data_IF_879708581080
#
_entry.id   IF_879708581080
#
_cell.length_a   1.000
_cell.length_b   1.000
_cell.length_c   1.000
_cell.angle_alpha   90.00
_cell.angle_beta   90.00
_cell.angle_gamma   90.00
#
_symmetry.space_group_name_H-M   'P 1'
#
loop_
_entity.id
_entity.type
_entity.pdbx_description
1 polymer ?
#
# COMPACT_ATOMS: atom_id res chain seq x y z
N UNK A 1 2.77 20.75 16.11
CA UNK A 1 2.31 19.93 17.11
C UNK A 1 0.93 20.42 16.41
N UNK A 2 -0.23 19.40 16.76
CA UNK A 2 -1.98 19.36 16.10
C UNK A 2 -2.04 19.44 17.09
N UNK A 3 -3.35 20.28 18.15
CA UNK A 3 -3.94 20.10 19.24
C UNK A 3 -5.84 20.13 18.27
N UNK A 4 -6.44 18.68 19.10
CA UNK A 4 -7.36 18.37 18.64
C UNK A 4 -8.17 18.48 19.28
N UNK A 5 -9.84 18.36 19.31
CA UNK A 5 -11.11 18.14 20.38
C UNK A 5 -11.88 17.43 19.82
N UNK A 6 -12.53 16.40 20.38
CA UNK A 6 -13.34 15.23 19.54
C UNK A 6 -14.25 15.10 18.65
N UNK A 7 -15.04 16.13 18.35
CA UNK A 7 -16.10 17.17 17.21
C UNK A 7 -14.91 17.29 16.07
N UNK A 8 -13.43 17.52 16.27
CA UNK A 8 -12.80 17.99 14.91
C UNK A 8 -11.81 16.47 14.96
N UNK A 9 -12.16 15.04 15.11
CA UNK A 9 -11.40 13.68 15.36
C UNK A 9 -10.72 13.83 14.05
N UNK A 10 -12.21 13.32 12.87
CA UNK A 10 -11.72 13.00 11.16
C UNK A 10 -10.52 14.01 10.63
N UNK A 11 -10.93 15.57 10.90
CA UNK A 11 -9.84 16.52 10.16
C UNK A 11 -8.65 16.64 10.80
N UNK A 12 -8.79 16.27 12.12
CA UNK A 12 -6.89 16.09 12.72
C UNK A 12 -6.99 14.69 12.62
N UNK A 13 -6.98 13.51 12.18
CA UNK A 13 -6.40 12.56 11.27
C UNK A 13 -6.06 12.72 10.44
N UNK A 14 -6.67 13.20 9.32
CA UNK A 14 -6.15 13.74 8.18
C UNK A 14 -5.12 14.77 8.10
N UNK A 15 -5.62 15.80 8.51
CA UNK A 15 -4.44 16.70 9.03
C UNK A 15 -3.15 15.97 9.11
N UNK A 16 -3.21 15.13 10.41
CA UNK A 16 -1.74 14.40 11.24
C UNK A 16 -1.19 13.39 10.18
N UNK A 17 -2.23 12.81 9.19
CA UNK A 17 -1.84 11.67 8.36
C UNK A 17 -1.68 12.39 7.17
N UNK A 18 -1.65 13.61 6.46
CA UNK A 18 -0.82 14.60 5.71
C UNK A 18 0.36 14.96 5.95
N UNK A 19 1.17 15.34 6.70
CA UNK A 19 1.95 15.89 7.78
C UNK A 19 3.04 14.56 7.72
N UNK A 20 2.45 13.52 7.80
CA UNK A 20 3.39 12.23 8.20
C UNK A 20 3.71 12.02 6.86
N UNK A 21 2.78 11.96 5.84
CA UNK A 21 2.66 11.45 4.39
C UNK A 21 4.01 12.28 3.55
N UNK A 22 4.06 13.89 4.41
CA UNK A 22 5.49 14.36 3.83
C UNK A 22 6.99 14.56 5.15
N UNK A 23 7.35 12.96 5.91
CA UNK A 23 7.85 12.98 6.25
C UNK A 23 7.76 13.38 7.70
N UNK A 24 7.45 13.96 8.13
CA UNK A 24 7.18 14.57 9.32
C UNK A 24 6.65 13.68 10.38
N UNK A 25 7.67 13.65 11.63
CA UNK A 25 7.23 13.48 12.96
C UNK A 25 6.38 14.37 13.25
N UNK A 26 4.80 13.48 14.26
CA UNK A 26 3.60 14.40 14.03
C UNK A 26 3.96 14.60 15.93
N UNK A 27 3.63 15.66 16.64
CA UNK A 27 3.05 15.50 18.00
C UNK A 27 1.59 16.20 17.95
N UNK A 28 0.82 15.00 18.63
CA UNK A 28 -0.61 15.60 18.35
C UNK A 28 -1.33 15.78 20.13
N UNK A 29 -1.96 16.49 20.53
CA UNK A 29 -2.76 17.09 21.79
C UNK A 29 -4.03 16.81 21.71
N UNK A 30 -4.28 16.44 22.37
CA UNK A 30 -6.23 16.15 23.01
C UNK A 30 -6.58 15.49 24.28
N UNK A 31 -7.57 16.27 24.77
CA UNK A 31 -8.15 15.63 26.15
C UNK A 31 -8.45 14.31 26.43
N UNK A 32 -8.68 13.57 25.25
CA UNK A 32 -8.79 12.38 24.96
C UNK A 32 -7.69 11.48 24.11
N UNK A 33 -7.24 11.39 24.79
CA UNK A 33 -5.96 11.31 24.08
C UNK A 33 -5.56 9.45 23.51
N UNK A 34 -6.10 8.35 24.15
CA UNK A 34 -6.47 7.26 23.63
C UNK A 34 -7.44 6.77 22.70
N UNK A 35 -8.22 7.73 22.51
CA UNK A 35 -8.96 8.13 21.06
C UNK A 35 -8.39 8.28 19.77
N UNK A 36 -7.86 9.70 20.22
CA UNK A 36 -7.01 10.16 18.94
C UNK A 36 -5.71 8.91 18.51
N UNK A 37 -5.22 8.10 19.66
CA UNK A 37 -4.00 7.40 18.97
C UNK A 37 -4.87 6.08 18.77
N UNK A 38 -5.65 5.69 18.79
CA UNK A 38 -6.84 4.73 18.44
C UNK A 38 -6.93 5.35 16.99
N UNK A 39 -7.77 6.29 16.67
CA UNK A 39 -7.93 6.80 15.07
C UNK A 39 -6.61 6.82 14.82
N UNK A 40 -5.74 7.41 14.94
CA UNK A 40 -3.95 7.24 14.08
C UNK A 40 -3.69 6.03 14.21
N UNK A 41 -3.77 5.12 14.83
CA UNK A 41 -3.45 3.60 14.60
C UNK A 41 -4.30 3.05 13.30
N UNK A 42 -5.72 3.64 13.77
CA UNK A 42 -6.78 2.83 12.52
C UNK A 42 -6.03 3.71 11.33
N UNK A 43 -5.84 5.19 11.16
CA UNK A 43 -5.21 5.76 9.65
C UNK A 43 -3.53 5.22 9.22
N UNK A 44 -3.30 4.06 10.09
CA UNK A 44 -1.91 3.55 9.57
C UNK A 44 -0.72 3.96 9.82
N UNK A 45 -0.88 5.17 11.37
CA UNK A 45 0.21 5.89 11.71
C UNK A 45 0.29 5.53 13.26
N UNK A 46 1.51 5.21 13.45
CA UNK A 46 2.19 4.31 14.94
C UNK A 46 2.69 5.26 15.40
N UNK A 47 3.33 5.00 16.86
CA UNK A 47 4.26 5.59 17.60
C UNK A 47 5.42 6.30 16.68
N UNK A 48 5.78 5.39 15.88
CA UNK A 48 6.97 5.79 14.99
C UNK A 48 6.84 7.08 14.41
N UNK A 49 5.61 7.53 13.66
CA UNK A 49 5.19 8.81 13.06
C UNK A 49 4.87 9.27 14.00
N UNK A 50 3.92 9.30 15.04
CA UNK A 50 2.92 9.91 15.58
C UNK A 50 2.91 9.66 17.19
N UNK A 51 3.39 11.03 18.45
CA UNK A 51 3.08 10.93 19.60
C UNK A 51 1.65 11.82 19.86
N UNK A 52 1.02 11.12 20.62
CA UNK A 52 -0.58 11.23 21.39
C UNK A 52 0.03 12.04 23.03
N UNK A 53 0.11 13.11 23.10
CA UNK A 53 0.11 13.37 24.58
C UNK A 53 -1.32 13.99 24.83
N UNK A 54 -1.41 13.88 25.87
CA UNK A 54 -2.79 14.42 26.62
C UNK A 54 -2.59 16.03 26.62
N UNK A 55 -1.55 16.50 27.43
CA UNK A 55 -1.61 18.36 26.98
C UNK A 55 -0.10 18.44 26.31
N UNK A 56 -0.20 19.35 25.42
CA UNK A 56 1.10 19.92 25.09
C UNK A 56 2.42 19.76 25.43
N UNK A 57 2.40 20.10 27.03
CA UNK A 57 3.06 20.65 27.81
C UNK A 57 3.92 18.79 28.47
N UNK A 58 3.07 17.93 28.19
CA UNK A 58 3.76 16.45 28.56
C UNK A 58 4.54 16.32 27.52
N UNK A 59 4.85 16.75 26.35
CA UNK A 59 5.65 16.61 25.22
C UNK A 59 6.77 16.25 25.48
N UNK A 60 7.30 15.52 25.22
CA UNK A 60 8.60 14.98 25.32
C UNK A 60 9.33 14.61 23.55
N UNK A 61 10.45 15.68 23.36
CA UNK A 61 10.69 15.21 22.00
C UNK A 61 10.85 13.79 21.89
N UNK A 62 10.32 13.39 21.08
CA UNK A 62 9.84 12.08 20.65
C UNK A 62 11.54 11.07 20.19
N UNK A 63 11.74 10.08 20.99
CA UNK A 63 12.57 9.37 20.79
C UNK A 63 13.30 9.67 19.63
N UNK A 64 14.39 9.42 19.11
CA UNK A 64 15.54 9.30 18.33
C UNK A 64 14.91 7.74 18.01
N UNK A 65 14.05 6.81 17.45
CA UNK A 65 13.99 6.09 16.70
C UNK A 65 15.15 5.32 16.55
N UNK A 66 15.96 4.97 16.60
CA UNK A 66 17.12 3.88 16.26
C UNK A 66 16.24 3.65 14.95
N UNK A 67 17.54 4.38 13.64
CA UNK A 67 17.24 3.87 12.45
C UNK A 67 16.72 2.70 11.70
N UNK A 68 14.93 2.75 11.72
CA UNK A 68 14.73 1.33 11.46
C UNK A 68 15.43 1.11 10.51
N UNK A 69 15.68 -1.05 10.44
CA UNK A 69 16.24 -1.18 9.37
C UNK A 69 16.03 -0.97 7.98
N UNK A 70 16.54 -0.53 7.18
CA UNK A 70 15.84 -0.40 6.01
C UNK A 70 14.90 -1.39 5.59
N UNK A 71 13.76 -1.35 5.11
CA UNK A 71 12.89 -2.61 4.33
C UNK A 71 13.66 -2.73 2.97
N UNK A 72 14.10 -3.75 2.58
CA UNK A 72 14.38 -4.21 1.33
C UNK A 72 13.16 -4.96 0.62
N UNK A 73 13.53 -4.16 -0.54
CA UNK A 73 12.25 -4.29 -1.47
C UNK A 73 12.43 -5.06 -2.83
N UNK A 74 11.99 -6.48 -3.18
CA UNK A 74 12.13 -7.06 -4.41
C UNK A 74 10.74 -6.37 -5.46
N UNK A 75 10.60 -5.81 -6.51
CA UNK A 75 9.63 -5.15 -7.36
C UNK A 75 9.26 -6.25 -8.52
N UNK A 76 8.06 -6.51 -8.44
CA UNK A 76 7.60 -7.84 -9.75
C UNK A 76 6.78 -7.17 -10.51
N UNK A 77 7.35 -6.54 -11.77
CA UNK A 77 6.55 -5.44 -12.38
C UNK A 77 6.77 -4.00 -12.68
N UNK A 78 6.91 -3.30 -13.45
CA UNK A 78 7.13 -2.16 -13.89
C UNK A 78 6.40 -1.27 -14.56
N UNK A 79 5.24 -1.36 -14.86
CA UNK A 79 4.29 -0.86 -15.34
C UNK A 79 3.76 0.47 -14.52
N UNK A 80 2.52 1.29 -15.24
CA UNK A 80 2.07 2.31 -14.35
C UNK A 80 1.79 2.37 -12.96
N UNK A 81 1.79 1.65 -11.97
CA UNK A 81 1.53 1.07 -10.76
C UNK A 81 2.97 1.37 -10.19
N UNK A 82 3.90 -0.17 -10.16
CA UNK A 82 5.34 0.05 -10.33
C UNK A 82 6.11 0.65 -10.44
N UNK A 83 6.08 1.51 -11.58
CA UNK A 83 6.74 3.22 -11.70
C UNK A 83 6.66 3.93 -11.05
N UNK A 84 5.09 4.31 -10.40
CA UNK A 84 4.61 5.52 -9.71
C UNK A 84 5.12 4.78 -8.06
N UNK A 85 5.11 3.31 -7.82
CA UNK A 85 5.72 2.91 -6.31
C UNK A 85 7.28 2.86 -6.36
N UNK A 86 7.95 2.67 -7.18
CA UNK A 86 9.39 2.76 -7.32
C UNK A 86 9.87 4.24 -7.24
N UNK A 87 9.18 5.39 -7.72
CA UNK A 87 9.41 7.00 -7.56
C UNK A 87 9.17 7.02 -5.45
N UNK A 88 7.82 6.95 -5.73
CA UNK A 88 7.55 6.91 -4.04
C UNK A 88 8.67 6.37 -2.99
N UNK A 89 9.22 4.93 -3.45
CA UNK A 89 10.25 4.26 -2.76
C UNK A 89 11.77 5.29 -2.89
N UNK A 90 12.06 5.85 -4.00
CA UNK A 90 12.86 6.02 -4.11
C UNK A 90 13.04 7.78 -3.32
N UNK A 91 12.10 7.92 -2.29
CA UNK A 91 12.14 9.82 -2.33
C UNK A 91 12.05 9.33 -0.45
N UNK A 92 12.12 7.91 -0.12
CA UNK A 92 12.13 7.74 1.13
C UNK A 92 13.73 6.83 1.47
N UNK A 93 14.53 7.10 1.14
CA UNK A 93 16.05 5.97 0.91
C UNK A 93 16.50 5.52 2.62
N UNK A 94 15.73 6.33 3.09
CA UNK A 94 15.99 6.12 4.91
C UNK A 94 14.86 4.98 5.43
N UNK A 95 13.91 4.78 4.79
CA UNK A 95 13.25 3.79 5.32
C UNK A 95 13.12 2.26 4.15
N UNK A 96 13.41 2.50 2.98
CA UNK A 96 13.52 1.59 1.80
C UNK A 96 14.29 1.06 0.91
N UNK A 97 14.94 0.16 0.66
CA UNK A 97 16.08 -0.14 -0.66
C UNK A 97 15.28 -1.11 -1.67
N UNK A 98 14.99 -0.53 -3.12
CA UNK A 98 15.20 -1.60 -3.63
C UNK A 98 15.82 -2.24 -4.30
N UNK A 99 15.91 -3.65 -4.00
CA UNK A 99 17.10 -4.28 -4.49
C UNK A 99 16.98 -5.22 -5.70
N UNK A 100 15.92 -5.50 -6.06
CA UNK A 100 15.46 -5.77 -8.00
C UNK A 100 14.16 -4.97 -8.43
N UNK A 101 14.22 -5.12 -9.54
CA UNK A 101 13.32 -4.93 -10.30
C UNK A 101 12.82 -5.66 -10.97
N UNK A 102 12.23 -6.57 -11.47
CA UNK A 102 11.92 -7.87 -12.83
C UNK A 102 10.56 -6.89 -13.30
N UNK A 103 10.80 -7.43 -14.87
CA UNK A 103 10.37 -6.64 -15.78
C UNK A 103 10.57 -7.60 -17.37
N UNK A 104 9.43 -7.96 -17.88
CA UNK A 104 9.76 -8.60 -19.28
C UNK A 104 10.70 -7.80 -20.54
N UNK A 105 10.53 -6.25 -20.36
CA UNK A 105 11.18 -5.63 -20.98
C UNK A 105 11.67 -4.61 -20.49
N UNK A 106 13.52 -4.44 -20.28
CA UNK A 106 14.26 -3.74 -19.38
C UNK A 106 14.23 -2.74 -20.05
N UNK A 107 14.47 -2.58 -21.02
CA UNK A 107 14.45 -1.28 -22.06
C UNK A 107 13.49 -0.38 -21.93
N UNK A 108 12.46 -1.06 -21.73
CA UNK A 108 10.83 -0.01 -21.62
C UNK A 108 11.12 0.23 -20.20
N UNK A 109 11.54 -0.44 -19.22
CA UNK A 109 11.69 -0.04 -17.94
C UNK A 109 12.73 0.92 -17.44
N UNK A 110 13.57 0.82 -17.99
CA UNK A 110 15.14 2.14 -18.11
C UNK A 110 14.24 3.34 -18.81
N UNK A 111 13.76 3.47 -20.11
CA UNK A 111 12.89 4.33 -20.26
C UNK A 111 11.86 5.51 -19.65
N UNK A 112 11.10 4.33 -18.69
CA UNK A 112 9.92 4.43 -17.25
C UNK A 112 11.02 5.48 -16.12
N UNK A 113 12.12 4.92 -16.15
CA UNK A 113 13.00 5.71 -15.11
C UNK A 113 13.33 4.65 -14.08
N UNK A 114 13.78 3.66 -14.47
CA UNK A 114 14.23 2.33 -13.23
C UNK A 114 15.74 2.19 -13.63
N UNK A 115 16.36 2.44 -12.50
CA UNK A 115 17.88 2.08 -12.81
C UNK A 115 18.57 0.72 -13.35
N UNK A 116 19.47 0.61 -14.44
CA UNK A 116 19.79 -0.25 -15.61
C UNK A 116 19.85 -1.92 -14.23
N UNK A 117 20.96 -1.32 -13.28
CA UNK A 117 21.29 -2.12 -12.39
C UNK A 117 20.37 -2.95 -11.44
N UNK A 118 19.14 -2.81 -11.25
CA UNK A 118 18.24 -3.26 -10.57
C UNK A 118 17.42 -4.05 -11.33
N UNK A 119 17.35 -3.85 -12.61
CA UNK A 119 16.70 -4.27 -13.50
C UNK A 119 16.90 -5.62 -13.34
N UNK A 120 15.94 -6.90 -13.93
CA UNK A 120 16.25 -8.40 -14.37
C UNK A 120 14.69 -8.33 -15.22
N UNK A 121 15.02 -8.97 -16.62
CA UNK A 121 14.43 -9.99 -17.04
C UNK A 121 14.01 -11.03 -16.62
N UNK A 122 14.27 -11.99 -15.44
CA UNK A 122 14.01 -13.14 -14.94
C UNK A 122 13.58 -13.07 -13.65
N UNK A 123 12.66 -12.95 -12.94
CA UNK A 123 11.69 -13.13 -11.35
C UNK A 123 12.47 -13.80 -10.34
N UNK A 124 12.94 -14.91 -11.03
CA UNK A 124 13.75 -16.01 -10.42
C UNK A 124 15.12 -14.84 -9.59
N UNK A 125 15.69 -14.78 -10.50
CA UNK A 125 16.98 -13.58 -10.47
C UNK A 125 16.58 -12.68 -9.46
N UNK A 126 15.92 -11.83 -9.85
CA UNK A 126 15.31 -10.69 -8.75
C UNK A 126 15.01 -11.33 -7.46
N UNK A 127 14.40 -12.04 -7.41
CA UNK A 127 14.09 -13.12 -5.88
C UNK A 127 15.62 -13.74 -5.33
N UNK A 128 16.60 -14.23 -6.38
CA UNK A 128 18.23 -14.10 -5.45
C UNK A 128 18.50 -12.93 -4.48
N UNK A 129 18.40 -12.13 -5.05
CA UNK A 129 18.73 -10.83 -3.66
C UNK A 129 18.50 -11.33 -2.66
N UNK A 130 18.75 -10.56 -1.66
CA UNK A 130 18.40 -10.40 -0.38
C UNK A 130 17.28 -9.75 -0.32
N UNK A 131 16.21 -9.53 0.16
CA UNK A 131 14.60 -8.59 0.49
C UNK A 131 13.56 -9.59 1.88
N UNK A 132 13.18 -8.03 2.18
CA UNK A 132 12.35 -8.48 3.04
C UNK A 132 11.15 -8.39 2.52
N UNK A 133 10.26 -7.82 1.87
CA UNK A 133 9.16 -7.51 1.19
C UNK A 133 9.28 -7.85 -0.29
N UNK A 134 8.52 -8.50 -0.47
CA UNK A 134 8.10 -8.69 -2.76
C UNK A 134 6.67 -7.72 -2.78
N UNK A 135 6.86 -6.92 -3.78
CA UNK A 135 5.85 -6.60 -4.15
C UNK A 135 5.56 -6.82 -5.27
N UNK A 136 4.41 -7.17 -5.59
CA UNK A 136 3.74 -8.07 -6.52
C UNK A 136 2.70 -7.49 -7.78
N UNK A 137 3.45 -6.96 -9.04
CA UNK A 137 2.40 -6.17 -9.97
C UNK A 137 2.30 -6.62 -11.02
N UNK A 138 2.70 -7.93 -11.31
CA UNK A 138 2.39 -8.72 -12.16
C UNK A 138 0.76 -8.46 -13.19
N UNK A 139 0.84 -8.75 -14.41
CA UNK A 139 -0.58 -8.81 -14.89
C UNK A 139 -0.77 -10.05 -15.08
N UNK A 140 -2.02 -10.55 -14.35
CA UNK A 140 -2.55 -11.89 -15.17
C UNK A 140 -2.39 -12.85 -13.94
N UNK A 141 -2.59 -14.20 -13.74
CA UNK A 141 -3.02 -14.89 -12.93
C UNK A 141 -1.64 -15.97 -12.93
N UNK A 142 -0.54 -16.42 -13.59
CA UNK A 142 0.42 -16.98 -13.84
C UNK A 142 1.69 -16.32 -14.92
N UNK A 143 2.31 -15.93 -14.31
CA UNK A 143 3.37 -17.03 -12.63
C UNK A 143 3.04 -15.84 -11.56
N UNK A 144 2.57 -14.84 -11.85
CA UNK A 144 2.25 -14.32 -10.32
C UNK A 144 1.72 -15.05 -8.93
N UNK A 145 1.15 -15.73 -9.31
CA UNK A 145 0.52 -16.88 -8.15
C UNK A 145 1.42 -17.58 -8.11
N UNK A 146 2.60 -17.99 -8.81
CA UNK A 146 3.50 -18.75 -8.12
C UNK A 146 5.06 -18.13 -7.55
N UNK A 147 4.77 -16.94 -7.63
CA UNK A 147 5.84 -16.14 -7.29
C UNK A 147 5.82 -15.85 -6.00
N UNK A 148 4.31 -15.26 -5.71
CA UNK A 148 3.45 -15.20 -4.20
C UNK A 148 3.84 -16.34 -3.58
N UNK A 149 3.42 -17.61 -4.07
CA UNK A 149 3.63 -18.58 -3.18
C UNK A 149 5.10 -19.12 -2.81
N UNK A 150 5.92 -19.13 -3.55
CA UNK A 150 7.36 -19.18 -3.61
C UNK A 150 8.13 -17.96 -2.44
N UNK A 151 7.67 -17.02 -2.90
CA UNK A 151 7.82 -15.69 -1.29
C UNK A 151 7.63 -15.68 -0.49
N UNK A 152 6.13 -16.18 -0.22
CA UNK A 152 5.66 -16.49 1.22
C UNK A 152 6.53 -17.91 2.23
N UNK A 153 6.89 -18.78 1.58
CA UNK A 153 7.76 -20.36 1.20
C UNK A 153 9.07 -19.74 1.77
N UNK A 154 9.15 -18.63 1.22
CA UNK A 154 10.72 -18.00 1.97
C UNK A 154 10.85 -16.89 2.69
N UNK A 155 9.95 -17.29 3.54
CA UNK A 155 9.46 -16.54 4.87
C UNK A 155 9.54 -14.86 4.31
N UNK A 156 9.29 -14.31 3.07
CA UNK A 156 9.20 -12.77 2.82
C UNK A 156 7.25 -12.58 2.95
N UNK A 157 7.66 -10.96 3.50
CA UNK A 157 6.27 -10.61 3.15
C UNK A 157 5.86 -10.08 1.61
N UNK A 158 4.56 -10.22 1.09
CA UNK A 158 4.52 -10.09 0.41
C UNK A 158 3.38 -9.16 0.05
N UNK A 159 3.32 -7.93 -0.88
CA UNK A 159 2.42 -7.29 -1.00
C UNK A 159 2.37 -7.03 -2.57
N UNK A 160 0.74 -7.48 -2.97
CA UNK A 160 -0.10 -7.25 -4.25
C UNK A 160 -1.25 -6.51 -4.24
N UNK A 161 -0.97 -6.14 -6.11
CA UNK A 161 -2.42 -5.48 -6.12
C UNK A 161 -3.22 -6.26 -7.13
N UNK A 162 -2.71 -7.72 -7.42
CA UNK A 162 -3.67 -8.85 -8.33
C UNK A 162 -4.87 -9.33 -7.72
N UNK A 163 -5.91 -8.76 -8.24
CA UNK A 163 -7.05 -8.85 -7.91
C UNK A 163 -7.29 -10.59 -8.79
N UNK A 164 -7.03 -10.45 -9.38
CA UNK A 164 -7.21 -12.20 -10.07
C UNK A 164 -6.61 -13.01 -8.90
N UNK A 165 -5.16 -13.20 -8.74
CA UNK A 165 -5.08 -13.93 -7.87
C UNK A 165 -5.18 -14.25 -6.53
N UNK A 166 -5.77 -12.80 -5.89
CA UNK A 166 -6.21 -13.04 -4.56
C UNK A 166 -7.76 -13.67 -4.56
N UNK A 167 -8.54 -13.31 -5.85
CA UNK A 167 -10.04 -13.88 -5.49
C UNK A 167 -9.57 -15.05 -6.14
N UNK A 168 -8.94 -15.74 -6.84
CA UNK A 168 -8.54 -17.36 -6.55
C UNK A 168 -8.21 -18.15 -6.10
N UNK A 169 -7.18 -17.60 -5.36
CA UNK A 169 -6.06 -18.27 -4.58
C UNK A 169 -6.36 -17.14 -3.04
N UNK A 170 -6.39 -16.71 -2.63
CA UNK A 170 -6.75 -15.24 -1.90
C UNK A 170 -6.73 -16.56 -0.62
N UNK A 171 -7.39 -16.69 -0.05
CA UNK A 171 -7.82 -18.32 1.32
C UNK A 171 -6.58 -18.79 1.52
N UNK A 172 -6.18 -19.47 0.30
CA UNK A 172 -4.63 -20.56 0.28
C UNK A 172 -3.46 -19.35 0.41
N UNK A 173 -3.48 -18.75 -0.37
CA UNK A 173 -1.93 -17.65 -0.21
C UNK A 173 -2.04 -16.86 1.48
N UNK A 174 -3.48 -17.04 2.04
CA UNK A 174 -3.27 -16.68 3.17
C UNK A 174 -2.82 -17.23 4.62
N UNK A 175 -3.62 -18.93 4.24
CA UNK A 175 -3.05 -19.74 5.02
C UNK A 175 -1.66 -19.83 5.32
N UNK A 176 -1.10 -19.77 3.97
CA UNK A 176 0.71 -20.16 3.55
C UNK A 176 1.40 -18.85 4.55
N UNK A 177 0.29 -17.76 4.29
CA UNK A 177 1.61 -16.78 4.53
C UNK A 177 1.53 -16.61 6.20
N UNK A 178 0.26 -17.16 6.83
CA UNK A 178 0.42 -17.26 8.34
C UNK A 178 0.96 -18.70 9.17
N UNK A 179 1.12 -19.55 7.87
CA UNK A 179 1.82 -20.53 8.30
C UNK A 179 3.37 -20.45 8.48
N UNK A 180 4.04 -19.36 7.26
CA UNK A 180 5.48 -19.26 7.42
C UNK A 180 5.32 -17.75 8.04
N UNK A 181 4.71 -17.22 9.06
CA UNK A 181 5.28 -16.51 9.77
C UNK A 181 5.07 -15.02 9.67
N UNK A 182 4.50 -14.90 8.10
CA UNK A 182 5.12 -13.21 7.39
C UNK A 182 3.56 -12.76 6.77
N UNK A 183 3.79 -12.14 5.99
CA UNK A 183 2.17 -11.03 5.86
C UNK A 183 2.04 -11.11 4.42
N UNK A 184 0.65 -10.83 3.96
CA UNK A 184 0.53 -10.65 2.56
C UNK A 184 -0.76 -9.67 2.47
N UNK A 185 -0.48 -9.29 1.96
CA UNK A 185 -0.97 -7.44 1.88
C UNK A 185 -1.44 -6.97 0.75
N UNK A 186 -2.83 -7.18 0.22
CA UNK A 186 -3.08 -6.68 -1.04
C UNK A 186 -4.51 -5.58 -1.41
N UNK A 187 -4.47 -4.65 -0.25
CA UNK A 187 -5.45 -3.46 -0.28
C UNK A 187 -5.45 -3.09 -1.42
N UNK A 188 -4.02 -2.67 -2.52
CA UNK A 188 -4.77 -1.99 -3.89
C UNK A 188 -5.18 -3.18 -4.85
N UNK A 189 -5.55 -3.74 -4.50
CA UNK A 189 -6.60 -5.05 -5.17
C UNK A 189 -7.54 -4.85 -5.48
N UNK A 190 -8.29 -3.64 -4.33
CA UNK A 190 -9.78 -3.63 -3.86
C UNK A 190 -9.74 -1.73 -4.06
N UNK A 191 -10.78 -1.77 -4.84
CA UNK A 191 -10.91 -0.11 -4.76
C UNK A 191 -9.75 0.92 -5.18
N UNK A 192 -8.39 0.73 -5.12
CA UNK A 192 -7.41 0.86 -5.90
C UNK A 192 -6.56 1.90 -4.72
N UNK A 193 -7.07 3.33 -4.05
CA UNK A 193 -6.79 3.83 -3.26
C UNK A 193 -7.52 3.92 -1.67
N UNK A 194 -8.66 3.55 -1.90
CA UNK A 194 -9.40 3.61 -0.85
C UNK A 194 -9.12 2.61 -0.20
N UNK A 195 -8.86 2.51 0.85
CA UNK A 195 -8.51 1.37 2.56
C UNK A 195 -9.93 0.64 2.34
N UNK A 196 -10.29 0.05 1.33
CA UNK A 196 -11.76 -0.79 2.11
C UNK A 196 -11.73 -1.93 2.83
N UNK A 197 -10.50 -2.83 2.42
CA UNK A 197 -10.06 -3.89 3.02
C UNK A 197 -9.36 -3.89 4.41
N UNK A 198 -8.54 -2.61 5.11
CA UNK A 198 -8.60 -2.52 6.13
C UNK A 198 -9.50 -1.43 7.12
N UNK A 199 -10.56 -0.67 6.50
CA UNK A 199 -11.41 -0.21 7.08
C UNK A 199 -12.30 -1.54 7.23
N UNK A 200 -12.99 -2.18 6.44
CA UNK A 200 -13.57 -3.63 6.96
C UNK A 200 -13.16 -4.24 8.22
N UNK A 201 -11.67 -4.71 7.94
CA UNK A 201 -11.11 -5.29 9.37
C UNK A 201 -11.06 -5.25 10.37
N UNK A 202 -11.02 -3.61 10.45
CA UNK A 202 -11.17 -2.49 11.47
C UNK A 202 -12.41 -2.15 12.20
N UNK A 203 -13.62 -3.04 11.51
CA UNK A 203 -15.19 -2.48 11.85
C UNK A 203 -15.13 -3.56 13.08
N UNK A 204 -15.37 -3.02 14.10
CA UNK A 204 -16.36 -4.20 15.22
C UNK A 204 -17.49 -4.68 15.69
N UNK A 205 -18.61 -4.65 14.86
CA UNK A 205 -19.57 -4.69 14.36
C UNK A 205 -19.61 -5.65 13.23
N UNK A 206 -21.13 -6.09 13.46
CA UNK A 206 -21.35 -6.95 11.86
C UNK A 206 -21.57 -6.61 10.68
N UNK A 207 -21.01 -6.59 9.72
CA UNK A 207 -21.15 -6.14 8.36
C UNK A 207 -22.27 -6.96 8.01
N UNK A 208 -23.55 -6.01 7.51
CA UNK A 208 -24.27 -6.74 7.32
C UNK A 208 -24.89 -6.23 5.57
N UNK A 209 -24.02 -5.74 4.79
CA UNK A 209 -24.03 -5.32 2.97
C UNK A 209 -22.95 -4.14 3.34
N UNK A 210 -22.19 -4.18 1.83
CA UNK A 210 -21.64 -2.72 1.14
C UNK A 210 -22.12 -2.99 -0.36
N UNK A 211 -22.10 -1.77 -1.19
CA UNK A 211 -22.51 -1.39 -2.24
C UNK A 211 -21.41 -0.48 -2.69
N UNK A 212 -20.91 -0.14 -4.25
CA UNK A 212 -19.63 0.45 -4.14
C UNK A 212 -19.14 -0.21 -6.00
N UNK A 213 -18.94 1.20 -6.01
CA UNK A 213 -18.47 1.16 -7.76
C UNK A 213 -17.13 0.79 -7.65
N UNK A 214 -16.92 0.13 -8.31
CA UNK A 214 -15.26 -0.41 -8.26
C UNK A 214 -14.44 -0.36 -9.48
N UNK A 215 -15.38 -0.25 -10.66
CA UNK A 215 -14.54 -0.20 -12.18
C UNK A 215 -14.45 1.29 -12.38
N UNK A 216 -13.32 1.98 -12.32
CA UNK A 216 -13.53 3.13 -13.34
C UNK A 216 -13.85 3.16 -14.45
N UNK A 217 -13.46 2.23 -15.28
CA UNK A 217 -13.58 2.13 -17.08
C UNK A 217 -14.70 2.22 -16.87
N UNK A 218 -15.45 1.28 -16.17
CA UNK A 218 -16.82 1.01 -16.59
C UNK A 218 -17.50 2.42 -15.83
N UNK A 219 -17.54 2.72 -14.57
CA UNK A 219 -18.04 4.24 -14.25
C UNK A 219 -17.88 5.31 -15.28
N UNK A 220 -16.69 5.29 -15.47
CA UNK A 220 -16.52 6.51 -16.77
C UNK A 220 -17.07 6.24 -18.04
N UNK A 221 -17.45 4.67 -18.61
CA UNK A 221 -18.00 4.48 -19.75
C UNK A 221 -19.58 4.99 -19.63
N UNK A 222 -20.25 4.59 -18.35
CA UNK A 222 -21.72 4.94 -17.90
C UNK A 222 -21.85 6.53 -17.82
N UNK A 223 -20.66 7.23 -17.05
CA UNK A 223 -20.77 8.59 -17.21
C UNK A 223 -20.65 9.56 -18.55
N UNK A 224 -19.91 8.60 -19.88
CA UNK A 224 -20.13 9.29 -21.52
C UNK A 224 -21.57 8.74 -21.57
N UNK A 225 -22.24 7.74 -21.29
CA UNK A 225 -23.48 7.22 -21.82
C UNK A 225 -24.58 8.50 -21.42
N UNK A 226 -24.22 8.60 -20.15
CA UNK A 226 -25.36 9.59 -19.41
C UNK A 226 -25.71 10.81 -20.01
N UNK A 227 -24.09 11.16 -20.48
CA UNK A 227 -24.15 12.29 -21.34
C UNK A 227 -24.55 12.46 -22.89
N UNK A 228 -25.38 11.46 -23.10
CA UNK A 228 -25.96 11.17 -24.43
C UNK A 228 -25.10 10.48 -26.17
N UNK A 229 -23.87 10.27 -25.52
CA UNK A 229 -22.73 9.42 -26.07
C UNK A 229 -23.65 7.61 -26.73
N UNK A 230 -23.29 7.25 -27.47
CA UNK A 230 -23.34 5.71 -27.55
C UNK A 230 -22.31 4.71 -26.77
N UNK A 231 -22.59 3.45 -26.17
CA UNK A 231 -22.22 2.52 -25.75
C UNK A 231 -20.00 2.42 -26.80
N UNK A 232 -20.67 2.34 -27.61
CA UNK A 232 -19.70 2.12 -29.07
C UNK A 232 -18.51 3.51 -28.52
N UNK A 233 -19.27 5.09 -28.91
CA UNK A 233 -18.27 6.28 -28.52
C UNK A 233 -18.00 6.30 -27.25
N UNK A 234 -18.89 5.97 -26.16
CA UNK A 234 -18.16 5.97 -24.96
C UNK A 234 -16.80 5.13 -24.86
N UNK A 235 -16.69 3.45 -25.09
CA UNK A 235 -15.62 2.75 -24.90
C UNK A 235 -14.65 3.30 -25.84
N UNK A 236 -14.86 4.18 -26.99
CA UNK A 236 -14.01 4.63 -27.49
C UNK A 236 -12.51 5.75 -27.48
N UNK A 237 -13.60 6.54 -26.22
CA UNK A 237 -13.01 7.48 -25.30
C UNK A 237 -12.17 6.93 -24.21
N UNK A 238 -12.41 5.62 -23.82
CA UNK A 238 -11.95 5.07 -22.27
C UNK A 238 -10.84 4.63 -22.53
#
# INVERSE_FOLDING_TARGET
MIVTTPANLPRAVHGIYALVRQGHRVMASSGQPRLLAAALREAGLGPSCVEVVRHARDAQPLPLVEPQRRLRIALLGHGTVGTGLYRRLAELPEHFTVTAIAVRDVHKAERNGAPARLLHNDCRLALARAHDVVVELIGGTLPAAQLIESSLRAGRHVVTANKAVIAGRGPYLELLAREAGVQLLYSASVGGAMPALETLRRHAGSVVGFSCVLNATSNFVLDRMSRGLSLAEAVKEA
#
